data_IF_522925673292
#
_entry.id   IF_522925673292
#
_cell.length_a   1.000
_cell.length_b   1.000
_cell.length_c   1.000
_cell.angle_alpha   90.00
_cell.angle_beta   90.00
_cell.angle_gamma   90.00
#
_symmetry.space_group_name_H-M   'P 1'
#
loop_
_entity.id
_entity.type
_entity.pdbx_description
1 polymer ?
#
# COMPACT_ATOMS: atom_id res chain seq x y z
N UNK A 1 -7.84 -23.09 -33.52
CA UNK A 1 -8.70 -21.72 -32.65
C UNK A 1 -8.75 -22.00 -31.25
N UNK A 2 -7.33 -21.71 -30.80
CA UNK A 2 -7.05 -21.52 -29.24
C UNK A 2 -7.72 -20.42 -28.90
N UNK A 3 -9.38 -21.15 -28.23
CA UNK A 3 -9.91 -19.75 -27.39
C UNK A 3 -8.97 -19.39 -26.35
N UNK A 4 -8.90 -17.96 -26.53
CA UNK A 4 -7.88 -16.59 -25.18
C UNK A 4 -9.11 -16.85 -24.15
N UNK A 5 -8.58 -17.66 -23.43
CA UNK A 5 -9.15 -17.39 -21.90
C UNK A 5 -9.81 -15.70 -21.75
N UNK A 6 -11.06 -15.55 -21.26
CA UNK A 6 -11.76 -14.10 -20.93
C UNK A 6 -10.71 -13.29 -20.01
N UNK A 7 -9.71 -12.78 -19.81
CA UNK A 7 -9.50 -12.32 -19.02
C UNK A 7 -10.19 -11.67 -17.64
N UNK A 8 -10.53 -12.41 -16.06
CA UNK A 8 -11.46 -11.91 -15.77
C UNK A 8 -11.53 -10.55 -15.69
N UNK A 9 -12.56 -9.58 -15.07
CA UNK A 9 -12.72 -7.95 -14.58
C UNK A 9 -11.61 -8.04 -13.58
N UNK A 10 -10.63 -7.66 -13.37
CA UNK A 10 -9.85 -7.43 -12.17
C UNK A 10 -9.72 -6.04 -11.79
N UNK A 11 -10.57 -5.67 -12.43
CA UNK A 11 -10.60 -3.94 -11.88
C UNK A 11 -11.67 -3.78 -11.44
N UNK A 12 -12.71 -4.34 -11.60
CA UNK A 12 -14.13 -4.34 -10.99
C UNK A 12 -14.40 -5.33 -9.71
N UNK A 13 -12.96 -6.29 -9.90
CA UNK A 13 -13.08 -6.75 -8.54
C UNK A 13 -12.00 -6.42 -7.38
N UNK A 14 -11.08 -5.97 -7.49
CA UNK A 14 -10.21 -4.51 -6.78
C UNK A 14 -11.30 -3.99 -6.21
N UNK A 15 -12.10 -3.09 -7.52
CA UNK A 15 -13.12 -1.59 -6.61
C UNK A 15 -13.52 -2.87 -5.72
N UNK A 16 -14.58 -3.39 -6.05
CA UNK A 16 -15.72 -3.79 -4.75
C UNK A 16 -14.95 -4.44 -3.37
N UNK A 17 -13.97 -4.85 -3.62
CA UNK A 17 -12.81 -5.24 -2.49
C UNK A 17 -12.57 -4.17 -1.92
N UNK A 18 -11.99 -3.38 -2.13
CA UNK A 18 -11.49 -2.51 -1.25
C UNK A 18 -12.61 -1.06 -0.95
N UNK A 19 -13.35 -1.31 -1.53
CA UNK A 19 -14.49 -0.34 -1.30
C UNK A 19 -15.31 -0.85 -0.05
N UNK A 20 -15.93 -1.97 -0.22
CA UNK A 20 -16.67 -2.88 0.87
C UNK A 20 -15.94 -3.28 2.48
N UNK A 21 -14.43 -3.24 1.82
CA UNK A 21 -13.77 -3.55 3.03
C UNK A 21 -13.14 -2.07 3.77
N UNK A 22 -13.01 -0.71 2.84
CA UNK A 22 -12.90 0.25 3.42
C UNK A 22 -12.69 0.79 4.82
N UNK A 23 -14.01 1.00 5.59
CA UNK A 23 -14.12 1.38 6.85
C UNK A 23 -13.06 0.02 7.68
N UNK A 24 -13.15 -1.34 7.37
CA UNK A 24 -12.95 -2.12 8.28
C UNK A 24 -11.19 -1.99 7.98
N UNK A 25 -10.69 -2.14 6.94
CA UNK A 25 -8.96 -1.66 6.78
C UNK A 25 -8.67 -0.64 7.35
N UNK A 26 -9.23 0.39 7.55
CA UNK A 26 -8.96 1.71 8.25
C UNK A 26 -8.85 1.46 9.55
N UNK A 27 -9.78 0.83 10.08
CA UNK A 27 -9.70 0.70 11.43
C UNK A 27 -8.80 -0.19 11.71
N UNK A 28 -8.59 -1.55 11.41
CA UNK A 28 -6.99 -2.98 11.85
C UNK A 28 -5.93 -1.92 11.52
N UNK A 29 -5.89 -1.55 9.97
CA UNK A 29 -4.64 -1.56 9.75
C UNK A 29 -4.35 0.17 9.75
N UNK A 30 -5.16 1.23 9.75
CA UNK A 30 -5.10 2.73 10.15
C UNK A 30 -4.82 3.22 8.50
N UNK A 31 -4.04 4.27 8.41
CA UNK A 31 -3.96 4.97 7.23
C UNK A 31 -3.09 4.35 6.34
N UNK A 32 -1.92 3.37 6.49
CA UNK A 32 -1.39 2.64 5.46
C UNK A 32 -2.03 0.55 5.23
N UNK A 33 -2.23 0.91 4.51
CA UNK A 33 -3.09 -0.21 4.07
C UNK A 33 -2.50 -1.70 3.55
N UNK A 34 -1.29 -1.42 4.37
CA UNK A 34 -0.04 -2.19 4.18
C UNK A 34 0.72 -3.27 5.09
N UNK A 35 1.29 -4.61 5.86
CA UNK A 35 1.87 -4.38 6.68
C UNK A 35 3.55 -3.52 6.77
N UNK A 36 4.21 -3.34 7.97
CA UNK A 36 4.99 -2.71 8.33
C UNK A 36 6.40 -3.57 8.23
N UNK A 37 7.89 -3.21 8.14
CA UNK A 37 8.87 -3.59 8.14
C UNK A 37 9.03 -3.79 10.11
N UNK A 38 8.65 -4.80 10.57
CA UNK A 38 8.77 -4.93 11.88
C UNK A 38 9.93 -4.77 12.34
N UNK A 39 10.69 -4.72 13.57
CA UNK A 39 11.94 -4.45 14.55
C UNK A 39 12.25 -6.15 15.06
N UNK A 40 13.15 -6.62 15.12
CA UNK A 40 13.34 -8.12 16.17
C UNK A 40 12.37 -8.11 17.39
N UNK A 41 12.28 -6.91 18.08
CA UNK A 41 11.49 -7.03 19.46
C UNK A 41 10.99 -5.36 19.44
N UNK A 42 9.47 -5.63 20.16
CA UNK A 42 8.80 -4.83 20.28
C UNK A 42 7.98 -3.90 19.43
N UNK A 43 7.59 -2.55 19.15
CA UNK A 43 6.83 -1.83 18.44
C UNK A 43 5.30 -1.83 17.82
N UNK A 44 4.83 -0.56 17.46
CA UNK A 44 3.14 -0.73 16.87
C UNK A 44 3.28 -1.01 15.74
N UNK A 45 1.79 -1.40 14.93
CA UNK A 45 1.80 -1.65 13.80
C UNK A 45 2.45 -0.37 13.28
N UNK A 46 1.70 0.65 13.58
CA UNK A 46 1.71 2.18 12.75
C UNK A 46 3.21 2.12 13.02
N UNK A 47 3.80 2.05 13.31
CA UNK A 47 5.72 2.42 13.62
C UNK A 47 6.28 1.53 12.72
N UNK A 48 6.17 0.25 12.32
CA UNK A 48 6.19 -0.95 11.47
C UNK A 48 6.05 -0.57 10.12
N UNK A 49 4.97 0.69 10.02
CA UNK A 49 4.46 0.67 8.60
C UNK A 49 4.68 1.87 8.20
N UNK A 50 5.25 2.77 9.02
CA UNK A 50 6.34 3.90 8.79
C UNK A 50 7.65 3.74 8.41
N UNK A 51 8.82 2.61 8.89
CA UNK A 51 9.64 2.32 9.00
C UNK A 51 9.70 1.83 7.53
N UNK A 52 8.89 0.57 7.02
CA UNK A 52 8.64 0.01 5.85
C UNK A 52 8.47 1.24 4.93
N UNK A 53 7.91 2.44 4.80
CA UNK A 53 7.72 3.58 3.78
C UNK A 53 9.41 4.19 3.61
N UNK A 54 9.95 5.02 5.06
CA UNK A 54 10.87 5.11 5.13
C UNK A 54 12.21 3.98 4.62
N UNK A 55 12.44 2.60 4.70
CA UNK A 55 13.04 1.67 4.19
C UNK A 55 12.97 1.83 2.67
N UNK A 56 11.83 1.79 2.29
CA UNK A 56 11.56 1.79 0.55
C UNK A 56 11.85 2.99 0.12
N UNK A 57 11.90 4.57 0.45
CA UNK A 57 12.39 5.64 0.14
C UNK A 57 13.38 5.42 -0.06
N UNK A 58 13.81 5.22 1.08
CA UNK A 58 15.63 4.62 0.77
C UNK A 58 16.51 3.81 -0.45
N UNK A 59 15.83 2.79 -0.33
CA UNK A 59 16.23 1.87 -1.47
C UNK A 59 15.66 2.23 -2.49
N UNK A 60 14.57 3.47 -2.66
CA UNK A 60 14.67 4.07 -4.30
C UNK A 60 14.90 5.13 -4.39
N UNK A 61 16.00 5.89 -3.28
CA UNK A 61 16.97 6.92 -3.35
C UNK A 61 15.94 8.39 -3.55
N UNK A 62 15.20 7.89 -3.30
CA UNK A 62 13.99 9.34 -3.29
C UNK A 62 14.83 10.70 -2.26
N UNK A 63 15.21 11.75 -2.55
CA UNK A 63 15.80 12.53 -1.96
C UNK A 63 15.38 13.68 -1.39
N UNK A 64 14.04 14.08 -2.06
CA UNK A 64 13.49 15.20 -2.12
C UNK A 64 13.37 16.08 -3.51
N UNK A 65 12.16 16.70 -4.40
CA UNK A 65 12.04 16.79 -5.09
C UNK A 65 11.31 16.47 -6.49
N UNK A 66 11.88 15.32 -6.41
CA UNK A 66 11.30 14.10 -7.44
C UNK A 66 9.78 13.90 -7.62
N UNK A 67 9.62 13.84 -8.81
CA UNK A 67 7.77 13.05 -8.99
C UNK A 67 8.21 11.91 -8.90
N UNK A 68 7.30 11.30 -7.82
CA UNK A 68 6.80 10.01 -7.42
C UNK A 68 5.83 9.32 -7.76
N UNK A 69 5.41 8.23 -8.68
CA UNK A 69 4.11 7.35 -8.77
C UNK A 69 4.21 6.32 -8.01
N UNK A 70 2.97 7.14 -6.58
CA UNK A 70 2.98 5.53 -5.89
C UNK A 70 1.56 4.57 -6.60
N UNK A 71 2.01 3.46 -7.24
CA UNK A 71 0.66 2.58 -8.17
C UNK A 71 0.25 1.92 -6.88
N UNK A 72 -0.91 1.84 -6.40
CA UNK A 72 -1.66 0.86 -5.83
C UNK A 72 -1.47 1.91 -4.50
N UNK A 73 -1.51 3.16 -4.46
CA UNK A 73 -1.30 4.35 -3.14
C UNK A 73 -2.27 4.02 -2.11
N UNK A 74 -3.68 3.13 -2.19
CA UNK A 74 -4.21 2.43 -0.91
C UNK A 74 -5.03 4.36 -0.94
N UNK A 75 -5.12 4.74 0.83
CA UNK A 75 -5.49 6.07 0.84
C UNK A 75 -4.46 6.97 0.71
N UNK A 76 -3.30 6.61 0.09
CA UNK A 76 -2.14 8.16 -0.26
C UNK A 76 -1.35 8.43 0.98
N UNK A 77 -1.81 7.57 1.95
CA UNK A 77 -0.41 7.18 3.42
C UNK A 77 0.63 7.61 2.77
N UNK A 78 1.10 6.53 2.24
CA UNK A 78 2.85 6.46 1.69
C UNK A 78 3.36 8.03 0.88
N UNK A 79 2.16 8.02 -0.12
CA UNK A 79 2.82 9.55 -0.82
C UNK A 79 2.16 10.63 -0.03
N UNK A 80 1.66 10.87 1.27
CA UNK A 80 1.71 12.32 1.91
C UNK A 80 2.96 11.91 3.27
N UNK A 81 3.44 11.14 3.24
CA UNK A 81 4.70 10.80 3.97
C UNK A 81 5.65 11.43 3.33
N UNK A 82 5.86 10.83 2.01
CA UNK A 82 7.11 11.22 1.03
C UNK A 82 6.75 12.95 0.74
#
# INVERSE_FOLDING_TARGET
>A
MTSGAERPDLRHAVERHYDSLALLYRLFWGEHVHHGLWPARGGSPRDAQIRLVSHLADRAGIAGGERVLDVGCGYGASARWL
#
